data_IF_123257571234
#
_entry.id   IF_123257571234
#
_cell.length_a   1.000
_cell.length_b   1.000
_cell.length_c   1.000
_cell.angle_alpha   90.00
_cell.angle_beta   90.00
_cell.angle_gamma   90.00
#
_symmetry.space_group_name_H-M   'P 1'
#
loop_
_entity.id
_entity.type
_entity.pdbx_description
1 polymer ?
#
# COMPACT_ATOMS: atom_id res chain seq x y z
N UNK A 1 59.54 -46.40 -8.06
CA UNK A 1 59.71 -45.74 -6.50
C UNK A 1 58.57 -45.21 -5.71
N UNK A 2 58.17 -46.15 -5.43
CA UNK A 2 57.99 -46.31 -4.23
C UNK A 2 56.73 -45.43 -3.43
N UNK A 3 55.92 -46.30 -2.41
CA UNK A 3 54.57 -45.74 -2.12
C UNK A 3 54.77 -44.80 -0.86
N UNK A 4 54.28 -43.77 -0.24
CA UNK A 4 53.89 -43.67 1.02
C UNK A 4 54.84 -42.88 2.23
N UNK A 5 54.60 -41.18 2.15
CA UNK A 5 54.47 -40.92 3.34
C UNK A 5 53.24 -40.70 3.94
N UNK A 6 52.52 -41.44 4.76
CA UNK A 6 50.96 -41.10 5.17
C UNK A 6 50.57 -39.57 5.75
N UNK A 7 51.62 -39.31 6.00
CA UNK A 7 50.97 -37.69 6.60
C UNK A 7 50.60 -36.56 5.15
N UNK A 8 51.50 -36.91 4.51
CA UNK A 8 50.71 -35.97 2.74
C UNK A 8 49.69 -35.87 2.42
N UNK A 9 49.17 -37.42 2.33
CA UNK A 9 47.71 -37.73 1.92
C UNK A 9 46.54 -36.83 3.08
N UNK A 10 47.07 -37.14 4.37
CA UNK A 10 45.96 -36.66 5.32
C UNK A 10 46.03 -35.51 5.23
N UNK A 11 47.13 -34.31 4.91
CA UNK A 11 47.07 -33.19 5.14
C UNK A 11 46.35 -32.45 3.72
N UNK A 12 46.30 -33.37 2.68
CA UNK A 12 45.32 -32.89 1.91
C UNK A 12 43.92 -32.82 1.83
N UNK A 13 43.80 -34.29 2.36
CA UNK A 13 42.06 -34.62 2.56
C UNK A 13 41.46 -33.40 3.91
N UNK A 14 42.52 -33.01 4.72
CA UNK A 14 42.38 -32.09 6.16
C UNK A 14 42.13 -31.13 4.85
N UNK A 15 42.64 -30.34 4.29
CA UNK A 15 42.74 -29.17 3.09
C UNK A 15 41.62 -29.52 2.85
N UNK A 16 40.68 -30.26 2.23
CA UNK A 16 39.77 -29.99 1.37
C UNK A 16 38.60 -29.88 2.07
N UNK A 17 38.42 -31.12 3.58
CA UNK A 17 37.26 -30.83 4.09
C UNK A 17 37.27 -29.74 4.68
N UNK A 18 38.28 -28.70 5.47
CA UNK A 18 38.64 -27.69 5.89
C UNK A 18 38.19 -26.29 5.04
N UNK A 19 38.39 -26.52 3.68
CA UNK A 19 37.82 -25.70 2.91
C UNK A 19 36.72 -26.18 2.46
N UNK A 20 36.12 -27.08 2.58
CA UNK A 20 34.47 -27.44 1.93
C UNK A 20 33.84 -27.18 3.23
N UNK A 21 34.54 -27.17 4.66
CA UNK A 21 33.64 -26.34 5.60
C UNK A 21 33.28 -24.90 5.53
N UNK A 22 34.46 -24.52 5.29
CA UNK A 22 34.45 -23.08 5.40
C UNK A 22 33.48 -22.49 4.24
N UNK A 23 33.54 -23.16 2.87
CA UNK A 23 32.67 -22.79 2.30
C UNK A 23 30.97 -22.98 1.96
N UNK A 24 31.12 -23.90 2.79
CA UNK A 24 29.24 -24.52 3.48
C UNK A 24 29.32 -22.98 4.52
N UNK A 25 30.03 -22.94 5.41
CA UNK A 25 29.42 -21.82 6.49
C UNK A 25 29.70 -20.79 5.54
N UNK A 26 30.16 -19.98 5.15
CA UNK A 26 30.36 -18.89 4.21
C UNK A 26 28.90 -18.95 3.48
N UNK A 27 28.56 -19.73 2.99
CA UNK A 27 26.88 -19.88 2.21
C UNK A 27 25.71 -19.99 3.52
N UNK A 28 25.98 -20.59 4.10
CA UNK A 28 24.99 -21.12 5.25
C UNK A 28 24.45 -19.96 6.22
N UNK A 29 25.53 -19.25 6.65
CA UNK A 29 25.58 -18.04 7.70
C UNK A 29 24.50 -17.00 7.30
N UNK A 30 24.89 -16.63 5.91
CA UNK A 30 24.40 -15.52 5.69
C UNK A 30 22.22 -15.88 5.39
N UNK A 31 22.51 -17.30 4.78
CA UNK A 31 21.07 -17.66 4.40
C UNK A 31 20.31 -17.83 6.03
N UNK A 32 20.65 -18.33 6.68
CA UNK A 32 20.37 -18.61 8.07
C UNK A 32 20.28 -17.26 9.14
N UNK A 33 21.10 -16.42 8.73
CA UNK A 33 20.93 -14.63 9.40
C UNK A 33 19.64 -14.33 8.55
N UNK A 34 19.50 -14.18 7.33
CA UNK A 34 18.43 -13.89 7.06
C UNK A 34 17.02 -14.66 7.01
N UNK A 35 17.22 -16.25 7.60
CA UNK A 35 16.05 -17.04 8.03
C UNK A 35 15.49 -16.44 9.75
N UNK A 36 16.57 -16.39 10.23
CA UNK A 36 16.63 -16.20 11.86
C UNK A 36 16.43 -14.65 12.35
N UNK A 37 17.16 -13.77 10.95
CA UNK A 37 16.45 -11.77 11.13
C UNK A 37 15.01 -12.07 10.50
N UNK A 38 14.16 -12.36 11.25
CA UNK A 38 12.92 -11.43 10.85
C UNK A 38 12.84 -10.49 11.02
N UNK A 39 13.16 -9.90 9.69
CA UNK A 39 13.40 -8.71 9.25
C UNK A 39 12.13 -8.01 9.09
N UNK A 40 11.36 -7.36 9.79
CA UNK A 40 9.92 -6.70 9.59
C UNK A 40 10.30 -5.59 8.41
N UNK A 41 11.61 -5.07 8.06
CA UNK A 41 11.55 -4.15 7.13
C UNK A 41 11.73 -4.68 5.46
N UNK A 42 10.84 -6.44 5.51
CA UNK A 42 11.67 -6.74 3.66
C UNK A 42 9.84 -7.02 3.22
N UNK A 43 9.71 -5.69 2.58
CA UNK A 43 7.78 -5.54 1.67
C UNK A 43 7.56 -7.07 0.84
N UNK A 44 8.82 -7.61 0.83
CA UNK A 44 8.72 -8.47 -0.16
C UNK A 44 7.50 -10.07 0.27
N UNK A 45 7.36 -10.12 1.67
CA UNK A 45 6.33 -10.94 1.98
C UNK A 45 4.97 -10.38 1.72
N UNK A 46 4.64 -9.40 0.86
CA UNK A 46 3.48 -8.63 0.46
C UNK A 46 2.26 -8.62 1.93
N UNK A 47 1.81 -7.80 2.19
CA UNK A 47 1.16 -7.87 3.13
C UNK A 47 -0.12 -8.61 3.03
N UNK A 48 -0.17 -9.27 4.19
CA UNK A 48 -1.32 -10.72 4.27
C UNK A 48 -1.97 -8.85 5.06
N UNK A 49 -3.17 -9.01 4.01
CA UNK A 49 -4.06 -7.76 4.55
C UNK A 49 -3.77 -6.35 4.48
N UNK A 50 -4.21 -5.32 3.50
CA UNK A 50 -5.48 -4.29 4.11
C UNK A 50 -7.10 -4.45 3.23
N UNK A 51 -7.07 -6.40 2.99
CA UNK A 51 -8.51 -6.64 2.70
C UNK A 51 -9.57 -5.87 3.53
N UNK A 52 -9.70 -6.23 5.06
CA UNK A 52 -10.32 -5.73 6.06
C UNK A 52 -10.63 -4.44 6.31
N UNK A 53 -9.59 -3.38 5.59
CA UNK A 53 -9.80 -1.86 5.86
C UNK A 53 -10.67 -1.35 4.03
N UNK A 54 -10.39 -2.01 3.01
CA UNK A 54 -10.83 -1.96 1.68
C UNK A 54 -12.95 -2.19 1.81
N UNK A 55 -13.11 -3.00 2.43
CA UNK A 55 -14.66 -4.05 2.63
C UNK A 55 -14.95 -2.66 3.56
N UNK A 56 -14.39 -2.33 4.47
CA UNK A 56 -14.95 -1.14 5.44
C UNK A 56 -15.53 0.30 4.55
N UNK A 57 -14.62 0.36 4.20
CA UNK A 57 -14.80 2.05 3.20
C UNK A 57 -16.01 2.14 2.15
N UNK A 58 -16.54 0.72 1.30
CA UNK A 58 -17.54 0.66 0.64
C UNK A 58 -18.87 0.63 1.55
N UNK A 59 -18.45 -0.26 2.41
CA UNK A 59 -20.05 0.08 3.23
C UNK A 59 -20.00 1.38 3.38
N UNK A 60 -19.24 2.24 4.63
CA UNK A 60 -18.99 3.63 5.20
C UNK A 60 -19.86 4.30 3.85
N UNK A 61 -18.82 4.03 2.49
CA UNK A 61 -19.62 5.14 1.47
C UNK A 61 -20.68 5.06 0.99
N UNK A 62 -21.19 4.11 1.40
CA UNK A 62 -23.03 3.52 0.84
C UNK A 62 -23.81 4.13 1.94
N UNK A 63 -23.07 4.41 2.91
CA UNK A 63 -23.86 5.16 4.35
C UNK A 63 -23.83 6.89 3.86
N UNK A 64 -22.58 7.25 3.73
CA UNK A 64 -22.71 8.52 3.16
C UNK A 64 -23.21 8.71 2.05
N UNK A 65 -23.54 8.34 0.91
CA UNK A 65 -24.67 8.34 0.31
C UNK A 65 -25.73 8.62 0.31
N UNK A 66 -26.46 7.71 1.49
CA UNK A 66 -27.61 7.44 1.95
C UNK A 66 -28.15 8.66 2.79
N UNK A 67 -27.44 9.24 3.65
CA UNK A 67 -27.46 9.88 5.09
C UNK A 67 -26.52 11.72 4.67
N UNK A 68 -25.52 11.46 3.80
CA UNK A 68 -24.92 12.51 3.29
C UNK A 68 -24.46 13.22 2.40
N UNK A 69 -24.17 14.13 2.80
CA UNK A 69 -23.39 15.61 0.91
C UNK A 69 -22.35 15.30 0.93
N UNK A 70 -22.55 14.32 -0.91
CA UNK A 70 -21.00 14.47 -1.49
C UNK A 70 -21.50 15.23 -2.88
N UNK A 71 -20.16 15.57 -3.47
CA UNK A 71 -20.26 16.22 -4.82
C UNK A 71 -19.43 15.40 -5.88
N UNK A 72 -19.95 14.52 -6.38
CA UNK A 72 -19.55 13.83 -8.04
C UNK A 72 -19.02 14.36 -8.89
N UNK A 73 -17.53 13.94 -9.08
CA UNK A 73 -16.65 14.30 -10.78
C UNK A 73 -15.43 15.21 -10.51
N UNK A 74 -14.86 15.16 -11.35
CA UNK A 74 -13.88 16.62 -11.21
C UNK A 74 -14.17 17.77 -11.11
N UNK A 75 -15.19 18.37 -11.64
CA UNK A 75 -15.38 19.94 -11.80
C UNK A 75 -15.89 20.52 -10.66
N UNK A 76 -17.08 19.55 -9.94
CA UNK A 76 -17.72 19.81 -8.78
C UNK A 76 -16.44 19.75 -7.66
N UNK A 77 -15.74 18.86 -7.30
CA UNK A 77 -14.69 18.10 -6.44
C UNK A 77 -13.86 19.78 -6.33
N UNK A 78 -13.52 20.25 -7.54
CA UNK A 78 -12.66 21.34 -8.00
C UNK A 78 -13.24 22.73 -7.17
N UNK A 79 -14.64 22.56 -7.34
CA UNK A 79 -15.63 24.16 -6.66
C UNK A 79 -15.72 23.70 -5.40
N UNK A 80 -15.50 22.58 -4.96
CA UNK A 80 -15.72 22.28 -3.27
C UNK A 80 -14.61 22.34 -2.55
N UNK A 81 -13.43 21.85 -3.34
CA UNK A 81 -12.07 22.04 -2.64
C UNK A 81 -11.94 24.07 -2.64
N UNK A 82 -11.87 25.12 -3.37
CA UNK A 82 -12.18 26.07 -3.88
C UNK A 82 -12.58 26.91 -2.54
N UNK A 83 -13.84 26.03 -2.32
CA UNK A 83 -15.10 27.13 -1.90
C UNK A 83 -14.27 26.31 -0.20
N UNK A 84 -13.47 25.74 0.01
CA UNK A 84 -13.17 25.01 1.60
C UNK A 84 -14.46 23.95 2.43
N UNK A 85 -15.38 23.16 1.34
CA UNK A 85 -16.30 23.09 1.94
C UNK A 85 -16.31 21.61 1.35
N UNK A 86 -15.14 20.45 1.48
CA UNK A 86 -14.44 19.42 0.92
C UNK A 86 -13.91 18.83 2.63
N UNK A 87 -14.49 17.82 3.48
CA UNK A 87 -13.93 17.14 4.30
C UNK A 87 -12.90 16.50 3.74
N UNK A 88 -13.34 15.53 2.74
CA UNK A 88 -12.65 14.35 2.23
C UNK A 88 -12.72 14.02 0.85
N UNK A 89 -11.52 13.63 0.22
CA UNK A 89 -11.29 13.77 -1.66
C UNK A 89 -10.92 12.28 -1.62
N UNK A 90 -12.01 11.63 -2.17
CA UNK A 90 -11.56 10.17 -3.31
C UNK A 90 -11.17 10.30 -4.23
N UNK A 91 -10.38 9.35 -4.78
CA UNK A 91 -9.85 9.35 -6.30
C UNK A 91 -9.32 7.84 -6.67
N UNK A 92 -10.00 7.40 -7.37
CA UNK A 92 -9.94 6.06 -8.33
C UNK A 92 -8.27 5.87 -8.72
N UNK A 93 -7.81 4.69 -8.98
CA UNK A 93 -6.81 3.98 -9.10
C UNK A 93 -6.22 4.77 -10.40
N UNK A 94 -7.11 4.53 -11.53
CA UNK A 94 -7.28 4.71 -12.99
C UNK A 94 -7.37 6.07 -13.05
N UNK A 95 -7.21 7.02 -12.19
CA UNK A 95 -7.59 8.51 -12.55
C UNK A 95 -6.20 8.92 -13.54
N UNK A 96 -6.58 9.45 -14.11
CA UNK A 96 -5.13 10.08 -15.18
C UNK A 96 -4.14 11.35 -14.62
N UNK A 97 -2.97 10.78 -14.59
CA UNK A 97 -1.71 11.30 -13.79
C UNK A 97 -1.99 12.61 -13.18
N UNK A 98 -2.77 13.16 -14.86
CA UNK A 98 -2.16 15.25 -14.31
C UNK A 98 -3.57 15.52 -13.28
N UNK A 99 -4.76 14.25 -13.69
CA UNK A 99 -5.98 14.96 -12.76
C UNK A 99 -5.79 15.05 -11.58
N UNK A 100 -4.81 13.42 -10.91
CA UNK A 100 -4.61 13.11 -9.96
C UNK A 100 -3.63 14.22 -9.01
N UNK A 101 -2.81 14.64 -9.56
CA UNK A 101 -1.95 15.50 -9.04
C UNK A 101 -2.92 17.13 -8.65
N UNK A 102 -3.75 17.78 -9.99
CA UNK A 102 -4.16 18.61 -9.70
C UNK A 102 -5.04 18.69 -8.80
N UNK A 103 -5.89 17.55 -8.37
CA UNK A 103 -7.00 17.29 -6.92
C UNK A 103 -6.69 17.28 -5.77
N UNK A 104 -5.14 16.67 -5.81
CA UNK A 104 -4.21 16.65 -4.68
C UNK A 104 -3.28 17.69 -4.29
N UNK A 105 -3.33 18.32 -5.23
CA UNK A 105 -2.53 19.68 -4.80
C UNK A 105 -3.40 21.19 -4.53
N UNK A 106 -4.68 20.88 -4.92
CA UNK A 106 -5.92 21.43 -4.01
C UNK A 106 -6.54 21.08 -3.01
N UNK A 107 -6.24 19.93 -2.73
CA UNK A 107 -6.45 19.11 -2.00
C UNK A 107 -5.55 19.69 -0.80
N UNK A 108 -4.42 19.38 -0.79
CA UNK A 108 -3.17 20.16 0.15
C UNK A 108 -3.21 21.83 0.30
N UNK A 109 -3.80 22.29 -0.38
CA UNK A 109 -3.88 23.61 -0.01
C UNK A 109 -4.82 24.09 0.68
N UNK A 110 -6.30 23.15 0.71
CA UNK A 110 -7.61 23.29 1.04
C UNK A 110 -7.60 22.52 2.55
N UNK A 111 -5.83 22.25 3.27
CA UNK A 111 -6.02 20.98 4.12
C UNK A 111 -6.88 19.73 4.70
N UNK A 112 -7.51 19.62 3.24
CA UNK A 112 -8.27 18.62 3.10
C UNK A 112 -7.90 16.76 2.70
N UNK A 113 -8.20 15.68 3.94
CA UNK A 113 -7.72 14.87 3.58
C UNK A 113 -8.13 14.16 2.19
N UNK A 114 -7.16 13.26 1.73
CA UNK A 114 -7.21 12.30 0.34
C UNK A 114 -6.86 11.04 0.92
N UNK A 115 -7.75 10.10 -0.06
CA UNK A 115 -7.91 8.69 0.22
C UNK A 115 -7.90 8.21 -1.77
N UNK A 116 -6.95 7.32 -1.38
CA UNK A 116 -6.78 6.55 -3.16
C UNK A 116 -7.49 5.36 -3.12
N UNK A 117 -8.64 5.53 -3.46
CA UNK A 117 -9.74 4.45 -3.72
C UNK A 117 -8.39 3.17 -4.24
N UNK A 118 -8.43 1.85 -4.10
CA UNK A 118 -7.96 1.02 -4.29
C UNK A 118 -8.69 0.25 -6.44
N UNK A 119 -9.76 0.84 -5.46
CA UNK A 119 -10.39 0.19 -7.33
C UNK A 119 -10.65 1.43 -8.25
N UNK A 120 -11.13 0.80 -9.61
CA UNK A 120 -11.19 1.44 -10.98
C UNK A 120 -12.33 2.46 -10.66
N UNK A 121 -12.70 3.79 -11.73
CA UNK A 121 -14.05 4.16 -11.72
C UNK A 121 -15.17 3.50 -11.46
N UNK A 122 -15.35 2.93 -12.20
CA UNK A 122 -16.56 2.03 -11.93
C UNK A 122 -16.46 1.46 -10.46
N UNK A 123 -15.82 0.85 -10.23
CA UNK A 123 -15.97 0.06 -9.09
C UNK A 123 -16.25 1.58 -7.47
N UNK A 124 -15.44 2.65 -7.84
CA UNK A 124 -15.95 3.74 -6.76
C UNK A 124 -17.04 4.18 -7.49
N UNK A 125 -17.23 4.39 -8.59
CA UNK A 125 -19.39 4.55 -8.92
C UNK A 125 -20.45 3.97 -8.31
N UNK A 126 -19.78 2.24 -8.57
CA UNK A 126 -20.64 1.30 -7.85
C UNK A 126 -20.80 0.92 -6.49
N UNK A 127 -19.82 1.55 -5.87
CA UNK A 127 -19.48 1.82 -4.16
C UNK A 127 -20.61 2.80 -3.96
N UNK A 128 -21.06 3.81 -4.82
CA UNK A 128 -21.46 5.10 -4.55
C UNK A 128 -22.81 4.56 -4.85
N UNK A 129 -23.26 3.48 -5.48
CA UNK A 129 -24.75 2.98 -5.86
C UNK A 129 -24.95 3.87 -7.08
N UNK A 130 -23.88 3.99 -7.73
CA UNK A 130 -24.07 5.28 -9.24
C UNK A 130 -23.80 4.11 -10.31
N UNK A 131 -25.08 3.74 -11.18
CA UNK A 131 -24.56 3.32 -12.22
C UNK A 131 -23.51 4.24 -13.13
N UNK A 132 -22.65 5.04 -13.42
CA UNK A 132 -21.80 5.86 -14.02
C UNK A 132 -20.50 5.81 -13.41
N UNK A 133 -19.88 5.99 -13.60
CA UNK A 133 -18.00 5.61 -13.61
C UNK A 133 -17.51 7.13 -13.26
N UNK A 134 -16.96 7.05 -12.14
CA UNK A 134 -16.72 8.00 -10.70
C UNK A 134 -15.23 8.44 -10.43
N UNK A 135 -14.63 8.82 -11.26
CA UNK A 135 -13.00 8.92 -11.29
C UNK A 135 -12.74 9.94 -9.77
N UNK A 136 -13.40 11.00 -9.41
CA UNK A 136 -12.83 11.46 -8.52
C UNK A 136 -14.15 12.27 -8.13
N UNK A 137 -14.46 12.19 -6.07
CA UNK A 137 -15.37 12.33 -5.38
C UNK A 137 -15.20 13.37 -4.31
N UNK A 138 -15.61 14.17 -3.51
CA UNK A 138 -15.47 14.83 -2.49
C UNK A 138 -16.70 14.52 -1.40
N UNK A 139 -16.40 14.44 -0.28
CA UNK A 139 -17.59 14.75 0.60
C UNK A 139 -17.75 15.61 1.82
N UNK A 140 -18.57 16.45 0.88
CA UNK A 140 -18.85 17.69 2.40
C UNK A 140 -19.40 17.70 3.33
N UNK A 141 -19.95 16.29 3.78
CA UNK A 141 -20.98 16.14 4.51
C UNK A 141 -21.20 14.63 5.28
N UNK A 142 -20.55 13.87 6.25
CA UNK A 142 -20.94 12.47 6.13
C UNK A 142 -21.79 11.50 6.62
N UNK A 143 -22.45 12.41 7.32
CA UNK A 143 -23.89 12.07 7.68
C UNK A 143 -23.67 10.95 8.64
N UNK A 144 -24.21 9.95 8.57
CA UNK A 144 -24.29 9.04 9.78
C UNK A 144 -22.85 8.11 10.20
N UNK A 145 -22.00 8.51 8.62
CA UNK A 145 -20.69 7.67 8.55
C UNK A 145 -19.61 7.93 8.86
N UNK A 146 -18.78 7.05 9.74
CA UNK A 146 -17.70 7.08 10.61
C UNK A 146 -16.56 7.31 9.57
N UNK A 147 -16.65 7.81 8.27
CA UNK A 147 -15.20 7.84 7.35
C UNK A 147 -14.07 8.84 7.43
N UNK A 148 -14.73 9.82 8.10
CA UNK A 148 -13.89 10.86 8.02
C UNK A 148 -12.54 10.49 9.35
N UNK A 149 -12.80 9.91 10.22
CA UNK A 149 -12.40 9.00 11.44
C UNK A 149 -11.41 7.77 10.89
N UNK A 150 -11.38 7.30 9.90
CA UNK A 150 -10.65 6.34 9.22
C UNK A 150 -9.32 6.89 8.92
N UNK A 151 -9.25 8.23 8.55
CA UNK A 151 -7.64 9.09 8.41
C UNK A 151 -6.82 9.44 8.98
N UNK A 152 -5.78 9.33 8.55
CA UNK A 152 -4.47 9.64 10.02
C UNK A 152 -4.99 11.07 9.36
N UNK A 153 -5.51 12.20 10.12
CA UNK A 153 -4.91 13.72 10.17
C UNK A 153 -3.40 13.69 10.04
N UNK A 154 -2.87 13.66 9.54
CA UNK A 154 -1.01 13.53 9.63
C UNK A 154 -0.99 15.34 9.46
N UNK A 155 -0.93 15.72 10.45
CA UNK A 155 -0.58 16.93 11.32
C UNK A 155 0.66 17.51 10.52
#
# INVERSE_FOLDING_TARGET
MLLSSPSQLEDIVLYRIVATLMFIAGRLVPTLHKFLSWDSGNPDLGPISPKKSMENINSRLQLVMRSGKVALGYKQTLKALRANKAKLVLISSNTQPLRKSEVEYYSMLAKTGVHHFAGNNNDLGTACGKFFRVAVMCILDAGDSDILRSMPAEN
#
